data_IF_751668761442
#
_entry.id   IF_751668761442
#
_cell.length_a   1.000
_cell.length_b   1.000
_cell.length_c   1.000
_cell.angle_alpha   90.00
_cell.angle_beta   90.00
_cell.angle_gamma   90.00
#
_symmetry.space_group_name_H-M   'P 1'
#
loop_
_entity.id
_entity.type
_entity.pdbx_description
1 polymer ?
#
# COMPACT_ATOMS: atom_id res chain seq x y z
N UNK A 1 19.69 -3.48 -15.22
CA UNK A 1 19.12 -2.18 -13.81
C UNK A 1 17.84 -3.04 -13.75
N UNK A 2 17.11 -4.36 -13.36
CA UNK A 2 16.25 -4.59 -12.60
C UNK A 2 15.08 -3.72 -11.72
N UNK A 3 14.43 -3.10 -12.27
CA UNK A 3 13.53 -1.55 -11.70
C UNK A 3 12.90 -2.82 -11.26
N UNK A 4 12.89 -3.49 -9.98
CA UNK A 4 11.65 -3.75 -9.03
C UNK A 4 10.59 -3.18 -9.29
N UNK A 5 10.07 -3.59 -10.56
CA UNK A 5 8.77 -2.59 -10.88
C UNK A 5 7.71 -2.80 -9.66
N UNK A 6 7.24 -2.34 -8.93
CA UNK A 6 6.55 -2.53 -7.32
C UNK A 6 4.77 -2.40 -8.10
N UNK A 7 4.19 -3.53 -8.43
CA UNK A 7 2.44 -3.61 -9.31
C UNK A 7 2.13 -2.69 -8.30
N UNK A 8 2.19 -2.37 -7.00
CA UNK A 8 1.39 -0.89 -6.33
C UNK A 8 1.84 -0.17 -6.90
N UNK A 9 2.98 0.39 -6.99
CA UNK A 9 3.30 1.55 -7.86
C UNK A 9 2.80 1.79 -9.24
N UNK A 10 2.75 0.85 -10.25
CA UNK A 10 2.44 0.92 -11.57
C UNK A 10 0.60 1.23 -11.07
N UNK A 11 0.10 0.42 -10.45
CA UNK A 11 -1.55 0.53 -10.07
C UNK A 11 -1.86 1.81 -9.68
N UNK A 12 -0.65 2.71 -8.47
CA UNK A 12 -0.98 4.35 -8.42
C UNK A 12 -1.07 4.69 -9.46
N UNK A 13 -0.15 4.73 -10.74
CA UNK A 13 0.01 5.66 -11.32
C UNK A 13 -1.22 5.16 -12.49
N UNK A 14 -1.37 3.72 -12.49
CA UNK A 14 -2.96 3.99 -13.55
C UNK A 14 -4.01 4.33 -12.69
N UNK A 15 -4.24 4.46 -11.29
CA UNK A 15 -5.26 5.35 -10.22
C UNK A 15 -4.97 7.12 -10.69
N UNK A 16 -4.13 7.52 -11.44
CA UNK A 16 -3.85 8.85 -11.28
C UNK A 16 -3.24 9.14 -10.10
N UNK A 17 -2.44 8.61 -9.55
CA UNK A 17 -1.47 9.11 -8.01
C UNK A 17 -0.30 9.36 -8.39
N UNK A 18 0.17 10.57 -8.12
CA UNK A 18 1.83 10.48 -8.05
C UNK A 18 2.34 9.78 -7.53
N UNK A 19 3.63 8.96 -8.27
CA UNK A 19 4.15 8.26 -7.74
C UNK A 19 5.07 8.35 -7.02
N UNK A 20 4.92 7.83 -5.75
CA UNK A 20 5.65 7.95 -4.25
C UNK A 20 5.75 6.60 -3.26
N UNK A 21 6.85 6.51 -2.93
CA UNK A 21 7.31 4.91 -2.05
C UNK A 21 6.48 4.58 -1.15
N UNK A 22 5.79 5.73 -0.50
CA UNK A 22 4.59 5.33 0.41
C UNK A 22 3.30 5.74 0.04
N UNK A 23 2.08 5.41 0.33
CA UNK A 23 0.67 5.84 0.33
C UNK A 23 -0.12 5.57 1.61
N UNK A 24 -1.18 6.57 1.62
CA UNK A 24 -1.85 6.32 2.63
C UNK A 24 -3.00 5.27 2.24
N UNK A 25 -3.40 4.67 3.93
CA UNK A 25 -4.50 4.41 3.81
C UNK A 25 -5.23 3.65 2.75
N UNK A 26 -6.02 5.24 2.25
CA UNK A 26 -6.89 5.66 1.59
C UNK A 26 -6.65 5.68 -0.13
N UNK A 27 -5.14 5.49 0.06
CA UNK A 27 -4.82 6.24 -1.63
C UNK A 27 -4.47 4.42 -1.81
N UNK A 28 -3.98 3.80 -1.17
CA UNK A 28 -4.02 2.59 -1.30
C UNK A 28 -5.11 1.47 -1.88
N UNK A 29 -6.17 2.05 -1.20
CA UNK A 29 -7.39 1.64 -1.10
C UNK A 29 -8.09 1.48 -2.94
N UNK A 30 -7.78 2.93 -3.39
CA UNK A 30 -8.14 3.48 -4.35
C UNK A 30 -7.79 3.11 -5.56
N UNK A 31 -6.33 2.48 -5.67
CA UNK A 31 -5.51 2.44 -6.24
C UNK A 31 -5.65 0.53 -6.46
N UNK A 32 -5.73 -0.32 -4.95
CA UNK A 32 -5.91 -1.54 -5.13
C UNK A 32 -6.93 -2.22 -5.52
N UNK A 33 -8.19 -1.36 -5.05
CA UNK A 33 -9.65 -1.64 -4.89
C UNK A 33 -9.78 -2.72 -3.50
N UNK A 34 -9.15 -2.85 -2.86
CA UNK A 34 -8.75 -3.68 -1.38
C UNK A 34 -9.60 -2.42 -0.66
N UNK A 35 -10.40 -2.82 -0.21
CA UNK A 35 -11.38 -1.79 0.88
C UNK A 35 -10.19 -1.54 2.46
N UNK A 36 -10.33 -0.19 3.01
CA UNK A 36 -9.76 0.17 3.73
C UNK A 36 -9.98 -0.58 5.30
N UNK A 37 -11.21 -1.52 5.33
CA UNK A 37 -11.77 -2.30 6.40
C UNK A 37 -10.71 -3.66 6.72
N UNK A 38 -10.47 -4.22 4.81
CA UNK A 38 -9.55 -5.20 4.56
C UNK A 38 -8.14 -5.07 5.13
N UNK A 39 -7.38 -3.90 4.92
CA UNK A 39 -6.21 -3.17 5.19
C UNK A 39 -5.85 -2.66 6.25
N UNK A 40 -6.67 -2.51 7.33
CA UNK A 40 -6.51 -2.42 8.81
C UNK A 40 -6.97 -3.97 9.39
N UNK A 41 -7.65 -4.84 9.10
CA UNK A 41 -8.00 -6.07 9.26
C UNK A 41 -6.10 -7.18 9.40
N UNK A 42 -6.15 -6.73 8.01
CA UNK A 42 -4.77 -7.05 7.70
C UNK A 42 -3.38 -6.52 8.83
N UNK A 43 -3.46 -5.27 8.53
CA UNK A 43 -2.75 -4.73 10.14
C UNK A 43 -2.79 -5.33 10.85
N UNK A 44 -3.97 -5.39 11.85
CA UNK A 44 -3.83 -6.01 13.01
C UNK A 44 -3.80 -7.48 13.20
N UNK A 45 -3.70 -7.87 11.78
CA UNK A 45 -3.59 -9.42 11.90
C UNK A 45 -2.11 -9.78 11.51
N UNK A 46 -1.33 -8.64 11.59
CA UNK A 46 0.77 -8.27 11.51
C UNK A 46 1.15 -8.67 10.12
N UNK A 47 0.27 -8.79 9.33
CA UNK A 47 0.61 -9.46 8.06
C UNK A 47 1.02 -7.95 7.15
N UNK A 48 0.23 -6.52 7.22
CA UNK A 48 0.52 -5.69 6.67
C UNK A 48 1.41 -4.67 7.89
N UNK A 49 2.42 -4.40 7.71
CA UNK A 49 3.26 -3.32 8.70
C UNK A 49 2.29 -1.89 8.14
N UNK A 50 1.63 -1.42 8.64
CA UNK A 50 1.71 0.49 8.60
C UNK A 50 2.61 1.14 9.10
N UNK A 51 3.49 2.39 8.88
CA UNK A 51 4.05 3.37 8.93
C UNK A 51 3.37 4.09 9.49
N UNK A 52 3.19 4.53 10.52
CA UNK A 52 1.99 5.66 11.23
C UNK A 52 2.87 7.05 11.07
N UNK A 53 2.24 8.19 10.70
CA UNK A 53 2.58 9.28 10.38
C UNK A 53 2.00 10.46 10.87
N UNK A 54 2.54 10.70 12.31
CA UNK A 54 1.56 11.65 12.94
C UNK A 54 0.67 10.91 13.85
N UNK A 55 -0.25 11.44 14.85
CA UNK A 55 -1.07 10.78 15.33
C UNK A 55 -2.26 10.21 14.78
N UNK A 56 -2.29 10.52 13.63
CA UNK A 56 -3.84 9.05 13.16
C UNK A 56 -3.70 9.38 11.71
N UNK A 57 -1.93 9.50 10.86
CA UNK A 57 -2.44 9.06 9.55
C UNK A 57 -1.49 7.87 9.44
N UNK A 58 -1.70 7.06 8.54
CA UNK A 58 -1.29 5.27 8.85
C UNK A 58 -0.42 5.10 7.34
N UNK A 59 0.85 5.10 6.71
CA UNK A 59 1.02 5.24 5.59
C UNK A 59 1.56 3.41 5.13
N UNK A 60 1.18 2.95 4.00
CA UNK A 60 1.32 1.50 3.60
C UNK A 60 2.78 2.16 2.49
N UNK A 61 4.04 1.79 2.90
CA UNK A 61 5.48 0.91 1.64
C UNK A 61 4.85 0.41 0.93
N UNK A 62 4.78 0.90 -0.76
CA UNK A 62 4.97 0.45 -1.83
C UNK A 62 5.43 -1.16 -2.27
N UNK A 63 6.62 -1.72 -1.38
CA UNK A 63 7.08 -2.49 -1.26
C UNK A 63 6.38 -3.29 -0.42
N UNK A 64 6.43 -3.19 0.51
CA UNK A 64 5.47 -3.48 1.50
C UNK A 64 4.05 -4.20 1.23
N UNK A 65 3.06 -4.00 0.76
CA UNK A 65 2.01 -4.07 0.04
C UNK A 65 2.57 -4.66 -0.39
N UNK A 66 3.45 -4.66 -2.19
CA UNK A 66 3.93 -5.68 -2.97
C UNK A 66 4.48 -6.93 -2.46
N UNK A 67 4.85 -6.69 -1.32
CA UNK A 67 5.08 -8.35 0.06
C UNK A 67 3.90 -9.01 0.12
N UNK A 68 2.96 -8.25 0.51
CA UNK A 68 1.45 -8.86 0.74
C UNK A 68 0.94 -9.35 -0.34
N UNK A 69 1.22 -8.73 -1.33
CA UNK A 69 0.08 -8.93 -2.74
C UNK A 69 1.05 -9.92 -3.16
N UNK A 70 2.22 -10.65 -2.97
CA UNK A 70 2.56 -11.95 -3.50
C UNK A 70 2.52 -13.04 -2.34
N UNK A 71 2.23 -12.98 -1.25
CA UNK A 71 2.02 -13.59 -0.15
C UNK A 71 0.72 -14.06 -0.20
N UNK A 72 -0.59 -13.07 -0.66
CA UNK A 72 -1.94 -13.46 -0.92
C UNK A 72 -2.58 -13.63 -1.72
#
# INVERSE_FOLDING_TARGET
MEEIQSRALQFAIAAGLKPQMAYTVRQTALYSGVPRSTLYAEHRAGRLKFKTYGKRNALISVSEFDRWMNEN
#
